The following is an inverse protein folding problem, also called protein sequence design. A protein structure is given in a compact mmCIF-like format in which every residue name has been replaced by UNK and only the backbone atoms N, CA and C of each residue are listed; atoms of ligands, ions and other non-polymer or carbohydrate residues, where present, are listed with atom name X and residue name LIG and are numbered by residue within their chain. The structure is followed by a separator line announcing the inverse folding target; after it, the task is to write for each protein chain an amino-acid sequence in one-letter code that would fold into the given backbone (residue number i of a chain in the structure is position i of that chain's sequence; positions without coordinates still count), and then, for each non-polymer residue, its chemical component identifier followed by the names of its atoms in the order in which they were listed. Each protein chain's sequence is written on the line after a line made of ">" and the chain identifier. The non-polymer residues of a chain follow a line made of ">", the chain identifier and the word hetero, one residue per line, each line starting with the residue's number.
data_IF_303475914341
#
_entry.id   IF_303475914341
#
_cell.length_a   1.000
_cell.length_b   1.000
_cell.length_c   1.000
_cell.angle_alpha   90.00
_cell.angle_beta   90.00
_cell.angle_gamma   90.00
#
_symmetry.space_group_name_H-M   'P 1'
#
loop_
_entity.id
_entity.type
_entity.pdbx_description
1 polymer ?
#
# COMPACT_ATOMS: atom_id res chain seq x y z
N UNK A 1 3.20 -53.08 -36.35
CA UNK A 1 3.55 -53.02 -34.54
C UNK A 1 3.40 -51.59 -34.40
N UNK A 2 2.36 -51.55 -33.85
CA UNK A 2 2.30 -50.10 -33.13
C UNK A 2 2.71 -49.45 -32.33
N UNK A 3 3.35 -48.09 -32.70
CA UNK A 3 4.16 -47.18 -31.55
C UNK A 3 2.56 -46.31 -31.09
N UNK A 4 2.03 -46.93 -29.82
CA UNK A 4 0.93 -45.84 -29.62
C UNK A 4 1.10 -46.04 -27.67
N UNK A 5 2.31 -45.73 -28.23
CA UNK A 5 3.20 -45.58 -26.22
C UNK A 5 4.07 -44.23 -26.55
N UNK A 6 4.09 -43.18 -27.29
CA UNK A 6 4.79 -42.14 -27.52
C UNK A 6 3.74 -40.78 -27.29
N UNK A 7 2.76 -40.80 -27.14
CA UNK A 7 1.63 -39.42 -27.34
C UNK A 7 1.38 -39.33 -25.77
N UNK A 8 1.66 -40.39 -24.76
CA UNK A 8 1.08 -40.14 -23.42
C UNK A 8 1.81 -39.33 -22.52
N UNK A 9 3.50 -38.78 -23.12
CA UNK A 9 4.14 -38.16 -22.12
C UNK A 9 4.71 -37.01 -22.24
N UNK A 10 4.38 -36.65 -23.68
CA UNK A 10 4.09 -34.77 -23.96
C UNK A 10 3.04 -34.21 -23.47
N UNK A 11 2.11 -34.60 -22.88
CA UNK A 11 0.86 -33.71 -22.23
C UNK A 11 0.61 -33.19 -20.75
N UNK A 12 1.94 -34.06 -20.15
CA UNK A 12 2.18 -33.49 -18.47
C UNK A 12 2.86 -32.41 -18.35
N UNK A 13 3.73 -31.98 -19.91
CA UNK A 13 4.79 -30.89 -19.33
C UNK A 13 4.17 -28.96 -19.32
N UNK A 14 3.15 -29.08 -19.21
CA UNK A 14 2.64 -27.93 -19.99
C UNK A 14 2.10 -26.95 -18.78
N UNK A 15 1.73 -27.58 -17.14
CA UNK A 15 0.94 -27.14 -16.04
C UNK A 15 2.06 -26.60 -14.72
N UNK A 16 3.25 -25.95 -14.95
CA UNK A 16 3.36 -25.27 -14.21
C UNK A 16 4.37 -23.81 -14.19
N UNK A 17 3.53 -22.80 -15.38
CA UNK A 17 4.19 -21.62 -15.33
C UNK A 17 3.66 -21.05 -14.16
N UNK A 18 4.19 -21.04 -12.93
CA UNK A 18 4.01 -20.50 -11.79
C UNK A 18 4.17 -18.82 -12.26
N UNK A 19 3.34 -18.31 -12.31
CA UNK A 19 2.90 -16.70 -12.65
C UNK A 19 3.69 -16.02 -11.24
N UNK A 20 5.47 -15.90 -11.35
CA UNK A 20 6.00 -15.18 -10.59
C UNK A 20 5.51 -13.72 -11.08
N UNK A 21 4.07 -12.69 -10.39
CA UNK A 21 4.15 -11.99 -10.21
C UNK A 21 5.13 -10.99 -10.40
N UNK A 22 5.68 -10.64 -11.80
CA UNK A 22 6.77 -9.67 -11.99
C UNK A 22 6.46 -8.15 -11.35
N UNK A 23 6.98 -7.88 -10.09
CA UNK A 23 6.49 -6.34 -10.32
C UNK A 23 6.91 -5.52 -11.01
N UNK A 24 6.33 -4.17 -11.66
CA UNK A 24 6.59 -3.86 -12.83
C UNK A 24 7.47 -2.38 -12.77
N UNK A 25 7.87 -2.58 -11.53
CA UNK A 25 8.59 -1.50 -10.93
C UNK A 25 9.92 -2.59 -10.25
N UNK A 26 11.18 -2.28 -9.87
CA UNK A 26 11.63 -3.16 -9.53
C UNK A 26 12.20 -2.51 -8.26
N UNK A 27 11.96 -1.70 -8.05
CA UNK A 27 11.85 -0.51 -6.20
C UNK A 27 10.79 -1.09 -5.55
N UNK A 28 9.43 -1.07 -5.99
CA UNK A 28 8.43 -2.12 -5.44
C UNK A 28 8.67 -3.02 -5.00
N UNK A 29 8.54 -3.38 -3.88
CA UNK A 29 9.08 -4.34 -2.91
C UNK A 29 7.51 -4.73 -2.12
N UNK A 30 6.36 -4.63 -2.64
CA UNK A 30 5.38 -5.38 -2.21
C UNK A 30 4.25 -5.13 -3.19
N UNK A 31 3.02 -6.35 -3.95
CA UNK A 31 1.75 -5.45 -4.23
C UNK A 31 1.19 -4.65 -4.16
N UNK A 32 0.61 -3.63 -5.03
CA UNK A 32 -0.41 -3.15 -5.22
C UNK A 32 -1.72 -3.28 -4.39
N UNK A 33 -2.09 -3.38 -3.09
CA UNK A 33 -3.42 -4.04 -2.41
C UNK A 33 -3.50 -3.20 -1.78
N UNK A 34 -4.60 -2.54 -1.90
CA UNK A 34 -5.50 -1.58 -0.81
C UNK A 34 -6.13 -2.12 0.42
N UNK A 35 -5.40 -1.74 1.54
CA UNK A 35 -5.66 -2.34 3.09
C UNK A 35 -7.18 -2.38 2.95
N UNK A 36 -8.02 -3.39 3.15
CA UNK A 36 -9.62 -3.41 3.36
C UNK A 36 -10.09 -2.15 4.71
N UNK A 37 -10.80 -1.57 4.10
CA UNK A 37 -11.21 -0.84 4.87
C UNK A 37 -11.68 -1.03 6.53
N UNK A 38 -12.64 -2.38 6.81
CA UNK A 38 -12.42 -2.88 8.33
C UNK A 38 -11.11 -3.06 8.35
N UNK A 39 -10.00 -3.49 7.89
CA UNK A 39 -8.82 -3.72 8.52
C UNK A 39 -8.10 -2.73 9.05
N UNK A 40 -8.42 -1.37 7.97
CA UNK A 40 -8.10 0.38 8.67
C UNK A 40 -8.36 0.95 9.79
N UNK A 41 -10.34 0.70 9.57
CA UNK A 41 -10.79 0.81 10.83
C UNK A 41 -10.04 0.23 12.12
N UNK A 42 -9.82 -1.09 11.73
CA UNK A 42 -9.48 -1.37 13.16
C UNK A 42 -7.71 -1.20 13.80
N UNK A 43 -7.10 -1.02 12.89
CA UNK A 43 -5.58 -0.79 12.68
C UNK A 43 -5.98 0.56 13.35
N UNK A 44 -6.27 1.62 13.09
CA UNK A 44 -6.69 2.90 13.74
C UNK A 44 -7.11 2.87 15.07
N UNK A 45 -8.09 1.85 15.72
CA UNK A 45 -8.68 2.01 16.67
C UNK A 45 -8.01 1.24 17.90
N UNK A 46 -7.01 -0.11 17.22
CA UNK A 46 -5.73 -0.55 18.30
C UNK A 46 -4.83 0.10 18.18
N UNK A 47 -4.48 0.92 17.66
CA UNK A 47 -3.46 2.60 17.74
C UNK A 47 -3.95 2.94 18.48
N UNK A 48 -5.22 3.14 19.31
CA UNK A 48 -5.83 4.38 20.19
C UNK A 48 -5.48 5.45 19.54
N UNK A 49 -5.15 5.81 18.26
CA UNK A 49 -5.24 7.38 17.78
C UNK A 49 -6.05 8.47 18.12
N UNK A 50 -5.23 9.31 18.57
CA UNK A 50 -5.88 10.64 18.98
C UNK A 50 -5.84 11.80 18.51
N UNK A 51 -7.07 12.62 18.43
CA UNK A 51 -6.66 14.00 18.26
C UNK A 51 -5.17 14.38 17.72
N UNK A 52 -5.16 15.02 16.83
CA UNK A 52 -3.73 15.85 17.01
C UNK A 52 -2.80 15.15 17.14
N UNK A 53 -2.63 13.68 17.06
CA UNK A 53 -1.28 13.53 16.76
C UNK A 53 -1.31 12.88 15.00
N UNK A 54 -0.30 12.18 14.65
CA UNK A 54 0.46 12.43 13.64
C UNK A 54 0.61 11.00 13.41
N UNK A 55 -0.22 10.64 12.24
CA UNK A 55 0.03 8.90 11.72
C UNK A 55 0.69 9.21 10.05
N UNK A 56 2.10 8.22 11.03
CA UNK A 56 2.81 7.75 9.54
C UNK A 56 3.06 6.87 8.54
N UNK A 57 2.20 6.50 7.54
CA UNK A 57 2.08 5.32 6.83
C UNK A 57 2.48 4.93 5.74
N UNK A 58 3.93 3.98 5.79
CA UNK A 58 4.57 3.27 5.12
C UNK A 58 3.97 2.36 3.80
N UNK A 59 4.05 3.26 2.79
CA UNK A 59 3.84 2.58 1.64
C UNK A 59 2.23 2.99 1.19
N UNK A 60 1.58 4.59 1.42
CA UNK A 60 0.39 5.09 1.89
C UNK A 60 -0.43 4.40 0.29
N UNK A 61 0.32 4.21 -0.78
CA UNK A 61 -1.02 3.63 -1.51
C UNK A 61 -2.57 4.82 -1.75
N UNK A 62 -3.27 4.56 -1.96
CA UNK A 62 -4.49 5.61 -1.96
C UNK A 62 -4.96 6.50 -1.35
N UNK A 63 -3.95 6.30 0.02
CA UNK A 63 -3.69 7.04 0.91
C UNK A 63 -5.32 6.86 2.11
N UNK A 64 -5.99 6.07 2.52
CA UNK A 64 -7.21 5.41 2.96
C UNK A 64 -6.93 5.74 4.29
N UNK A 65 -5.88 5.11 4.87
CA UNK A 65 -5.50 5.04 5.84
C UNK A 65 -5.55 6.60 7.15
N UNK A 66 -4.79 7.16 6.12
CA UNK A 66 -4.42 8.57 6.59
C UNK A 66 -5.77 9.62 6.72
N UNK A 67 -6.24 9.37 5.18
CA UNK A 67 -7.78 9.72 5.24
C UNK A 67 -8.37 9.41 6.29
N UNK A 68 -8.87 8.31 6.60
CA UNK A 68 -10.09 7.90 7.86
C UNK A 68 -9.07 8.10 9.27
N UNK A 69 -8.07 8.30 9.48
CA UNK A 69 -7.25 8.74 10.55
C UNK A 69 -7.72 9.92 10.82
N UNK A 70 -7.59 10.89 9.76
CA UNK A 70 -8.20 12.66 9.61
C UNK A 70 -9.48 12.73 9.56
N UNK A 71 -9.98 12.00 9.39
CA UNK A 71 -11.60 12.45 9.42
C UNK A 71 -12.49 11.55 10.63
N UNK A 72 -11.64 10.23 11.39
CA UNK A 72 -12.26 10.09 12.71
C UNK A 72 -11.93 10.14 13.48
N UNK A 73 -10.67 10.75 13.40
CA UNK A 73 -9.95 10.49 14.74
C UNK A 73 -9.46 12.02 14.86
N UNK A 74 -9.37 13.23 13.83
CA UNK A 74 -8.98 14.30 13.66
C UNK A 74 -7.27 14.40 13.45
N UNK A 75 -6.43 13.14 13.07
CA UNK A 75 -5.51 13.22 13.30
C UNK A 75 -4.86 13.86 12.39
N UNK A 76 -3.27 14.42 11.74
CA UNK A 76 -2.50 14.64 11.08
C UNK A 76 -2.17 13.04 10.38
N UNK A 77 -1.97 13.19 9.39
CA UNK A 77 -1.15 12.45 8.43
C UNK A 77 -0.20 12.90 7.61
N UNK A 78 1.37 11.65 7.36
CA UNK A 78 2.11 11.39 6.36
C UNK A 78 2.04 10.52 6.08
N UNK A 79 1.84 10.30 4.98
CA UNK A 79 2.19 9.24 3.75
C UNK A 79 3.32 9.37 2.72
N UNK A 80 3.82 7.86 2.52
CA UNK A 80 5.23 7.96 1.84
C UNK A 80 5.15 6.83 0.92
N UNK A 81 4.80 7.63 -0.14
CA UNK A 81 4.77 6.46 -1.39
C UNK A 81 5.95 6.67 -2.33
N UNK A 82 6.30 5.46 -2.79
CA UNK A 82 7.75 4.96 -3.69
C UNK A 82 6.99 5.33 -5.30
N UNK A 83 6.03 5.04 -5.68
CA UNK A 83 5.45 5.06 -6.84
C UNK A 83 5.14 6.63 -6.88
N UNK A 84 5.59 7.29 -8.30
CA UNK A 84 5.17 8.35 -8.55
C UNK A 84 3.66 8.85 -8.97
N UNK A 85 3.12 7.87 -9.75
CA UNK A 85 2.02 7.62 -10.23
C UNK A 85 0.83 7.48 -9.22
N UNK A 86 1.09 6.45 -8.13
CA UNK A 86 0.56 6.31 -6.90
C UNK A 86 0.65 7.66 -5.76
N UNK A 87 1.44 8.52 -5.54
CA UNK A 87 1.71 9.44 -5.02
C UNK A 87 0.81 10.66 -5.56
N UNK A 88 1.25 11.17 -7.16
CA UNK A 88 0.37 11.76 -7.81
C UNK A 88 -1.23 11.79 -7.52
N UNK A 89 -1.82 10.74 -7.78
CA UNK A 89 -3.22 10.67 -7.66
C UNK A 89 -3.70 10.46 -6.18
N UNK A 90 -3.28 10.01 -5.40
CA UNK A 90 -3.24 10.03 -3.85
C UNK A 90 -3.40 11.78 -3.38
N UNK A 91 -1.88 12.64 -3.60
CA UNK A 91 -2.02 13.74 -3.75
C UNK A 91 -3.13 14.98 -4.16
N UNK A 92 -3.91 14.45 -4.89
CA UNK A 92 -4.43 14.90 -6.44
C UNK A 92 -5.87 14.32 -5.23
N UNK A 93 -6.10 13.71 -4.85
CA UNK A 93 -7.23 12.95 -3.97
C UNK A 93 -7.52 13.83 -2.40
N UNK A 94 -6.53 13.47 -2.09
CA UNK A 94 -6.18 14.55 -0.38
C UNK A 94 -6.57 15.71 -0.61
N UNK A 95 -6.19 16.69 -1.74
CA UNK A 95 -6.79 18.07 -1.97
C UNK A 95 -7.82 18.42 -2.22
N UNK A 96 -8.54 17.09 -3.42
CA UNK A 96 -9.83 17.35 -3.65
C UNK A 96 -10.91 17.36 -2.36
N UNK A 97 -10.39 16.25 -1.28
CA UNK A 97 -11.09 16.10 -0.39
C UNK A 97 -10.72 17.21 0.37
N UNK A 98 -9.97 18.23 0.44
CA UNK A 98 -9.68 19.58 1.79
C UNK A 98 -9.18 18.91 2.72
N UNK A 99 -8.51 18.07 2.50
CA UNK A 99 -7.68 17.31 3.61
C UNK A 99 -5.76 17.60 3.54
N UNK A 100 -5.55 18.54 2.84
CA UNK A 100 -4.11 18.75 1.91
C UNK A 100 -3.29 20.00 3.38
N UNK A 101 -4.38 20.76 4.60
CA UNK A 101 -4.05 21.46 5.44
C UNK A 101 -3.60 19.96 6.64
N UNK A 102 -3.99 18.96 6.65
CA UNK A 102 -4.14 17.54 7.85
C UNK A 102 -2.89 16.64 7.12
N UNK A 103 -2.91 16.41 5.82
CA UNK A 103 -2.52 14.95 5.31
C UNK A 103 -0.97 15.61 4.33
N UNK A 104 0.19 15.37 4.57
CA UNK A 104 0.77 15.48 3.28
C UNK A 104 1.59 14.30 3.07
N UNK A 105 1.35 13.82 1.83
CA UNK A 105 2.21 12.63 1.01
C UNK A 105 3.77 12.90 0.43
N UNK A 106 4.47 12.42 0.61
CA UNK A 106 5.97 12.59 0.50
C UNK A 106 5.94 11.26 -1.08
N UNK A 107 6.58 11.69 -1.67
CA UNK A 107 7.58 10.67 -2.56
C UNK A 107 8.84 10.35 -2.49
N UNK A 108 8.88 9.00 -1.82
CA UNK A 108 10.15 8.88 -1.23
C UNK A 108 10.04 7.06 -0.82
N UNK A 109 11.28 7.00 -0.64
CA UNK A 109 11.35 5.25 0.02
C UNK A 109 11.26 5.55 1.30
N UNK A 110 10.10 4.58 1.92
CA UNK A 110 10.17 4.52 3.48
C UNK A 110 11.09 3.92 4.34
N UNK A 111 12.16 3.40 3.31
CA UNK A 111 13.23 2.72 4.64
C UNK A 111 14.23 3.82 5.05
N UNK A 112 13.98 5.22 4.16
CA UNK A 112 14.91 6.32 4.38
C UNK A 112 14.13 7.16 4.57
N UNK A 113 12.84 7.37 5.71
CA UNK A 113 12.04 8.49 6.05
C UNK A 113 12.76 8.27 7.62
N UNK A 114 12.56 9.66 8.26
CA UNK A 114 12.74 9.75 9.68
C UNK A 114 11.36 9.70 10.13
N UNK A 115 11.09 9.03 11.37
CA UNK A 115 9.61 8.36 12.01
C UNK A 115 10.41 9.22 13.67
N UNK A 116 10.43 10.35 13.89
CA UNK A 116 10.97 10.32 14.83
C UNK A 116 10.17 11.55 14.79
N UNK A 117 9.14 11.94 14.00
CA UNK A 117 7.99 13.09 14.69
C UNK A 117 6.91 12.53 14.16
N UNK A 118 6.76 11.07 14.44
CA UNK A 118 5.48 10.12 13.93
C UNK A 118 5.29 9.67 15.47
N UNK A 119 3.55 10.05 15.87
CA UNK A 119 3.59 9.47 16.76
C UNK A 119 2.57 7.68 17.01
N UNK A 120 2.31 7.78 15.78
CA UNK A 120 2.04 6.34 15.01
C UNK A 120 2.62 5.88 13.78
N UNK A 121 2.63 4.45 13.52
CA UNK A 121 3.25 4.28 12.15
C UNK A 121 2.57 3.29 11.71
N UNK A 122 2.00 3.33 10.66
CA UNK A 122 1.62 2.22 9.83
C UNK A 122 1.83 1.75 9.07
N UNK A 123 2.14 0.31 8.73
CA UNK A 123 2.42 -0.62 7.59
C UNK A 123 1.55 -1.66 7.33
N UNK A 124 1.34 -2.16 5.65
CA UNK A 124 0.59 -3.05 5.32
C UNK A 124 0.95 -3.45 3.95
#
# INVERSE_FOLDING_TARGET
>A
MRPLTAILFAALALSQQAVCQQFKNPDNLGPDVPTPQSVVDEMLKVAHVKPGETVYDLGCGDGRILITAAQKYNAKGVGVEMSRDIYEKTAARIKSMGLDGKIQVIHGNALHTDLAPADVVTLY
#
